data_IF_379628098465
#
_entry.id   IF_379628098465
#
_cell.length_a   1.000
_cell.length_b   1.000
_cell.length_c   1.000
_cell.angle_alpha   90.00
_cell.angle_beta   90.00
_cell.angle_gamma   90.00
#
_symmetry.space_group_name_H-M   'P 1'
#
loop_
_entity.id
_entity.type
_entity.pdbx_description
1 polymer ?
#
# COMPACT_ATOMS: atom_id res chain seq x y z
N UNK A 1 -8.45 26.05 -27.20
CA UNK A 1 -6.51 26.37 -26.88
C UNK A 1 -6.08 24.97 -26.39
N UNK A 2 -5.46 24.22 -27.04
CA UNK A 2 -4.69 23.02 -27.28
C UNK A 2 -3.85 23.36 -25.61
N UNK A 3 -4.39 22.18 -24.36
CA UNK A 3 -3.42 22.02 -23.41
C UNK A 3 -2.99 20.30 -23.75
N UNK A 4 -2.17 20.18 -24.28
CA UNK A 4 -1.42 19.14 -24.27
C UNK A 4 -1.38 17.76 -23.22
N UNK A 5 -1.97 17.26 -24.00
CA UNK A 5 -1.77 15.52 -23.61
C UNK A 5 -0.57 14.98 -24.65
N UNK A 6 0.30 14.67 -24.10
CA UNK A 6 1.32 14.42 -25.10
C UNK A 6 0.85 12.65 -25.46
N UNK A 7 0.68 12.59 -26.36
CA UNK A 7 0.06 11.24 -27.06
C UNK A 7 1.24 10.49 -27.44
N UNK A 8 1.49 9.20 -26.79
CA UNK A 8 1.96 7.91 -27.76
C UNK A 8 1.19 7.75 -28.42
N UNK A 9 1.73 7.32 -29.90
CA UNK A 9 1.24 6.90 -30.41
C UNK A 9 2.16 5.17 -31.15
N UNK A 10 3.37 5.52 -30.84
CA UNK A 10 4.16 4.15 -31.25
C UNK A 10 5.40 3.86 -29.89
N UNK A 11 5.63 2.73 -29.82
CA UNK A 11 6.83 2.55 -29.15
C UNK A 11 7.51 1.39 -29.62
N UNK A 12 8.89 2.01 -30.26
CA UNK A 12 9.78 1.07 -31.12
C UNK A 12 10.89 1.40 -31.03
N UNK A 13 12.39 0.83 -30.94
CA UNK A 13 13.62 1.00 -30.12
C UNK A 13 14.62 2.47 -30.64
N UNK A 14 13.75 3.13 -31.51
CA UNK A 14 14.33 4.56 -31.62
C UNK A 14 13.32 5.22 -31.20
N UNK A 15 12.07 5.57 -30.55
CA UNK A 15 11.31 6.84 -29.83
C UNK A 15 12.15 7.56 -29.12
N UNK A 16 12.31 8.73 -29.54
CA UNK A 16 12.44 9.87 -28.36
C UNK A 16 11.21 10.65 -27.46
N UNK A 17 11.88 10.78 -26.39
CA UNK A 17 10.94 12.14 -25.60
C UNK A 17 10.87 13.27 -25.56
N UNK A 18 10.35 14.24 -25.92
CA UNK A 18 9.56 15.56 -25.85
C UNK A 18 8.84 15.40 -24.71
N UNK A 19 9.63 15.98 -23.47
CA UNK A 19 8.71 16.74 -22.20
C UNK A 19 8.33 18.03 -22.94
N UNK A 20 7.50 18.73 -22.72
CA UNK A 20 7.34 19.84 -22.58
C UNK A 20 7.17 20.14 -20.75
N UNK A 21 7.66 20.48 -20.22
CA UNK A 21 7.29 21.27 -18.70
C UNK A 21 7.27 22.47 -19.19
N UNK A 22 6.08 23.00 -19.61
CA UNK A 22 5.92 24.14 -19.13
C UNK A 22 6.20 25.12 -17.70
N UNK A 23 7.13 25.92 -17.46
CA UNK A 23 7.78 26.14 -16.62
C UNK A 23 6.95 27.27 -15.28
N UNK A 24 5.96 27.69 -16.05
CA UNK A 24 4.86 28.03 -14.90
C UNK A 24 3.08 27.88 -15.37
N UNK A 25 2.59 28.55 -14.44
CA UNK A 25 0.72 28.48 -14.37
C UNK A 25 0.73 29.29 -16.08
N UNK A 26 0.79 30.61 -16.41
CA UNK A 26 0.35 31.31 -17.62
C UNK A 26 0.81 30.43 -19.24
N UNK A 27 1.30 29.17 -18.97
CA UNK A 27 1.91 28.40 -20.02
C UNK A 27 0.86 27.31 -19.91
N UNK A 28 -0.08 27.37 -19.24
CA UNK A 28 -1.45 26.12 -19.30
C UNK A 28 -0.97 25.28 -18.65
N UNK A 29 -0.24 25.15 -17.24
CA UNK A 29 0.10 23.96 -16.53
C UNK A 29 -1.40 24.27 -15.45
N UNK A 30 -2.05 22.87 -15.08
CA UNK A 30 -2.82 22.97 -13.99
C UNK A 30 -2.14 22.34 -12.57
N UNK A 31 -2.10 23.49 -11.65
CA UNK A 31 -1.44 23.21 -10.65
C UNK A 31 -1.68 21.66 -9.67
N UNK A 32 -1.98 20.81 -10.00
CA UNK A 32 -2.36 19.80 -9.30
C UNK A 32 -3.21 18.74 -10.42
N UNK A 33 -2.39 17.80 -10.27
CA UNK A 33 -2.98 16.37 -11.21
C UNK A 33 -3.57 15.38 -10.05
N UNK A 34 -4.48 15.75 -8.87
CA UNK A 34 -4.57 14.35 -8.04
C UNK A 34 -4.78 12.63 -8.65
N UNK A 35 -5.71 12.85 -9.96
CA UNK A 35 -6.08 11.87 -11.13
C UNK A 35 -5.16 11.11 -11.64
N UNK A 36 -3.87 11.59 -11.55
CA UNK A 36 -2.86 10.97 -11.99
C UNK A 36 -1.77 9.52 -11.22
N UNK A 37 -1.82 10.32 -10.26
CA UNK A 37 -1.07 9.66 -8.60
C UNK A 37 -1.43 8.22 -8.84
N UNK A 38 -2.37 7.83 -9.18
CA UNK A 38 -2.75 6.22 -9.08
C UNK A 38 -3.18 5.70 -9.92
N UNK A 39 -2.90 6.23 -11.07
CA UNK A 39 -3.58 5.24 -12.71
C UNK A 39 -2.04 4.74 -13.17
N UNK A 40 -2.31 3.36 -12.48
CA UNK A 40 -1.30 2.41 -13.83
C UNK A 40 -2.02 2.25 -14.41
N UNK A 41 -1.84 3.02 -15.91
CA UNK A 41 -1.83 2.30 -17.02
C UNK A 41 -2.01 0.96 -17.66
N UNK A 42 -1.42 -0.01 -16.60
CA UNK A 42 -1.08 -1.47 -16.99
C UNK A 42 0.05 -1.60 -18.03
N UNK A 43 -0.27 -2.67 -18.90
CA UNK A 43 0.98 -3.51 -19.38
C UNK A 43 -0.35 -3.14 -21.00
N UNK A 44 0.59 -2.90 -21.56
CA UNK A 44 -0.14 -2.59 -23.44
C UNK A 44 -0.68 -4.19 -23.62
N UNK A 45 -2.15 -4.31 -24.12
CA UNK A 45 -2.59 -5.37 -25.14
C UNK A 45 -2.28 -6.32 -26.15
N UNK A 46 -2.07 -4.72 -26.95
CA UNK A 46 -1.03 -5.34 -28.34
C UNK A 46 -0.95 -4.04 -28.89
N UNK A 47 -0.18 -4.37 -30.20
CA UNK A 47 0.03 -3.20 -31.08
C UNK A 47 -0.95 -2.06 -31.51
N UNK A 48 -0.03 -0.90 -31.41
CA UNK A 48 -0.76 -0.04 -31.71
C UNK A 48 -1.98 -0.28 -32.77
N UNK A 49 -2.90 0.35 -33.58
CA UNK A 49 -3.71 0.16 -34.00
C UNK A 49 -4.64 1.69 -35.00
N UNK A 50 -4.69 1.53 -36.05
CA UNK A 50 -4.98 2.33 -37.08
C UNK A 50 -6.09 1.95 -37.84
N UNK A 51 -7.55 2.74 -37.97
CA UNK A 51 -7.89 3.17 -38.54
C UNK A 51 -8.11 4.46 -39.92
N UNK A 52 -7.42 4.56 -40.54
CA UNK A 52 -7.80 6.11 -41.57
C UNK A 52 -6.57 7.00 -40.51
N UNK A 53 -7.20 8.18 -40.38
CA UNK A 53 -6.48 9.22 -39.71
C UNK A 53 -7.08 9.17 -37.93
N UNK A 54 -7.63 8.07 -37.89
CA UNK A 54 -7.77 7.28 -36.05
C UNK A 54 -6.63 6.23 -35.78
N UNK A 55 -6.12 6.78 -34.59
CA UNK A 55 -5.36 5.18 -34.27
C UNK A 55 -5.55 5.36 -32.87
N UNK A 56 -5.43 3.99 -32.38
CA UNK A 56 -5.77 3.41 -31.29
C UNK A 56 -4.96 3.32 -30.48
N UNK A 57 -4.43 2.67 -29.11
CA UNK A 57 -3.45 1.73 -28.19
C UNK A 57 -4.43 1.47 -26.76
N UNK A 58 -4.31 0.15 -26.69
CA UNK A 58 -4.95 -0.80 -25.76
C UNK A 58 -4.15 -1.25 -24.43
N UNK A 59 -4.42 -0.54 -23.16
CA UNK A 59 -3.59 -0.74 -21.96
C UNK A 59 -4.50 -1.32 -21.22
N UNK A 60 -4.48 -2.23 -20.22
CA UNK A 60 -5.17 -2.98 -19.35
C UNK A 60 -6.26 -2.14 -18.63
N UNK A 61 -5.78 -0.75 -17.79
CA UNK A 61 -6.90 0.48 -17.35
C UNK A 61 -6.62 1.83 -18.40
N UNK A 62 -6.51 1.49 -19.68
CA UNK A 62 -6.74 2.66 -20.54
C UNK A 62 -6.91 2.37 -22.09
N UNK A 63 -7.85 3.15 -22.42
CA UNK A 63 -7.55 3.23 -24.10
C UNK A 63 -7.27 4.46 -24.68
N UNK A 64 -6.20 4.55 -25.80
CA UNK A 64 -5.76 5.82 -25.86
C UNK A 64 -6.28 6.17 -27.98
N UNK A 65 -6.90 6.98 -27.48
CA UNK A 65 -7.67 7.53 -29.35
C UNK A 65 -7.12 8.92 -29.46
N UNK A 66 -6.70 8.74 -30.83
CA UNK A 66 -5.97 9.84 -31.24
C UNK A 66 -6.61 9.99 -32.87
N UNK A 67 -7.42 11.15 -32.88
CA UNK A 67 -8.28 11.44 -34.80
C UNK A 67 -7.41 12.57 -35.05
N UNK A 68 -6.81 12.62 -36.28
CA UNK A 68 -5.55 13.51 -36.42
C UNK A 68 -6.63 14.63 -37.59
N UNK A 69 -7.89 13.61 -37.64
CA UNK A 69 -9.30 14.28 -38.85
C UNK A 69 -9.83 15.77 -38.33
N UNK A 70 -10.14 15.06 -37.15
CA UNK A 70 -10.99 16.05 -36.43
C UNK A 70 -10.08 16.81 -35.29
N UNK A 71 -8.61 16.79 -35.39
CA UNK A 71 -7.77 16.68 -34.23
C UNK A 71 -8.17 17.13 -32.84
N UNK A 72 -8.89 15.97 -32.74
CA UNK A 72 -9.62 15.18 -31.21
C UNK A 72 -8.74 14.29 -30.82
N UNK A 73 -8.57 14.09 -29.44
CA UNK A 73 -7.31 13.11 -28.91
C UNK A 73 -8.53 12.71 -27.28
N UNK A 74 -8.25 11.44 -27.06
CA UNK A 74 -9.10 11.17 -25.59
C UNK A 74 -8.40 9.87 -25.67
N UNK A 75 -8.25 9.79 -23.79
CA UNK A 75 -8.31 8.98 -23.00
C UNK A 75 -9.42 8.18 -22.22
N UNK A 76 -10.05 7.10 -22.58
CA UNK A 76 -11.16 6.60 -22.29
C UNK A 76 -10.39 5.50 -21.10
N UNK A 77 -10.67 5.73 -19.49
CA UNK A 77 -10.27 4.75 -18.69
C UNK A 77 -11.19 3.40 -18.30
N UNK A 78 -10.96 2.54 -18.96
CA UNK A 78 -11.87 1.47 -18.43
C UNK A 78 -11.56 1.63 -16.74
N UNK A 79 -12.53 1.81 -15.72
CA UNK A 79 -12.63 1.59 -14.69
C UNK A 79 -12.34 -0.25 -14.46
N UNK A 80 -11.39 -0.78 -14.51
CA UNK A 80 -10.98 -1.70 -13.21
C UNK A 80 -10.93 -0.25 -12.37
N UNK A 81 -12.11 -0.97 -11.77
CA UNK A 81 -12.08 -0.46 -10.17
C UNK A 81 -11.22 -1.06 -9.50
N UNK A 82 -10.14 -0.53 -9.72
CA UNK A 82 -8.69 -0.83 -9.08
C UNK A 82 -9.23 -0.60 -7.24
N UNK A 83 -10.16 -1.60 -7.13
CA UNK A 83 -10.10 -1.48 -5.16
C UNK A 83 -8.67 -1.71 -4.26
N UNK A 84 -8.32 -0.20 -3.78
CA UNK A 84 -7.67 0.33 -3.62
C UNK A 84 -7.86 -0.60 -2.31
N UNK A 85 -6.77 -1.66 -1.79
CA UNK A 85 -6.65 -2.31 -0.52
C UNK A 85 -7.57 -1.08 0.71
N UNK A 86 -8.05 -1.51 1.64
CA UNK A 86 -8.06 -0.64 2.53
C UNK A 86 -8.10 -1.05 3.75
N UNK A 87 -7.26 -0.11 4.94
CA UNK A 87 -6.51 -0.89 6.40
C UNK A 87 -7.56 -0.81 6.96
N UNK A 88 -8.09 -2.38 7.34
CA UNK A 88 -9.22 -2.62 8.58
C UNK A 88 -8.81 -2.61 9.81
N UNK A 89 -7.17 -2.43 9.89
CA UNK A 89 -6.93 -2.36 11.27
C UNK A 89 -7.28 -0.94 12.00
N UNK A 90 -7.34 0.08 11.55
CA UNK A 90 -7.60 1.79 11.59
C UNK A 90 -9.11 1.64 12.67
N UNK A 91 -10.03 0.72 12.34
CA UNK A 91 -11.20 0.54 13.13
C UNK A 91 -11.14 -0.45 14.08
N UNK A 92 -10.01 -1.44 14.27
CA UNK A 92 -10.26 -2.66 15.11
C UNK A 92 -9.76 -2.33 16.63
N UNK A 93 -9.82 -2.86 17.22
CA UNK A 93 -9.26 -3.19 18.66
C UNK A 93 -8.18 -3.62 19.13
N UNK A 94 -6.91 -2.85 19.79
CA UNK A 94 -5.69 -3.36 20.07
C UNK A 94 -5.62 -3.40 21.36
N UNK A 95 -4.82 -4.31 21.72
CA UNK A 95 -4.47 -4.75 22.91
C UNK A 95 -2.89 -5.70 22.78
N UNK A 96 -2.24 -5.95 24.07
CA UNK A 96 -1.12 -6.14 23.73
C UNK A 96 -0.28 -6.80 25.15
N UNK A 97 0.27 -7.82 24.88
CA UNK A 97 0.47 -8.52 26.38
C UNK A 97 0.77 -7.70 27.44
N UNK A 98 1.56 -6.89 27.67
CA UNK A 98 2.02 -5.76 28.53
C UNK A 98 2.22 -4.61 28.19
N UNK A 99 1.95 -3.12 29.21
CA UNK A 99 2.48 -1.47 28.07
C UNK A 99 3.54 -1.31 28.90
N UNK A 100 4.11 -0.45 28.53
CA UNK A 100 5.91 0.27 29.22
C UNK A 100 5.53 1.31 28.59
N UNK A 101 6.34 2.58 28.58
CA UNK A 101 6.61 4.29 28.20
C UNK A 101 5.25 4.74 27.83
N UNK A 102 4.25 4.70 27.99
CA UNK A 102 2.70 4.85 27.31
C UNK A 102 3.06 4.36 25.90
N UNK A 103 3.48 3.38 25.44
CA UNK A 103 3.53 3.11 24.05
C UNK A 103 2.25 1.98 24.15
N UNK A 104 0.90 2.95 23.97
CA UNK A 104 -0.53 1.76 24.07
C UNK A 104 -0.52 1.34 22.60
N UNK A 105 -1.27 0.18 22.72
CA UNK A 105 -1.47 -0.64 21.64
C UNK A 105 -1.84 -0.12 20.73
N UNK A 106 -3.23 0.39 20.89
CA UNK A 106 -3.95 1.53 19.66
C UNK A 106 -2.64 2.41 18.73
N UNK A 107 -1.55 2.82 19.17
CA UNK A 107 -0.70 3.43 18.14
C UNK A 107 -0.31 2.75 17.02
N UNK A 108 -0.30 1.31 16.76
CA UNK A 108 -0.09 0.68 16.16
C UNK A 108 -1.32 0.31 15.16
N UNK A 109 -2.73 1.23 14.94
CA UNK A 109 -3.48 1.84 14.13
C UNK A 109 -4.11 2.37 14.08
N UNK A 110 -3.03 3.64 14.17
CA UNK A 110 -3.57 5.06 14.53
C UNK A 110 -3.28 5.82 12.85
N UNK A 111 -2.76 4.90 11.77
CA UNK A 111 -2.88 5.43 10.27
C UNK A 111 -1.27 6.02 10.25
N UNK A 112 -0.25 6.39 11.31
CA UNK A 112 0.80 7.07 11.49
C UNK A 112 1.70 6.22 11.36
N UNK A 113 2.70 6.15 9.97
CA UNK A 113 3.22 5.33 10.03
C UNK A 113 4.96 5.43 10.31
N UNK A 114 5.04 6.53 11.51
CA UNK A 114 6.36 7.20 11.53
C UNK A 114 7.18 6.23 12.87
N UNK A 115 8.11 5.29 12.88
CA UNK A 115 8.93 4.68 13.75
C UNK A 115 9.49 5.45 14.45
N UNK A 116 9.64 6.48 14.86
CA UNK A 116 10.43 7.46 15.24
C UNK A 116 9.64 6.93 16.99
N UNK A 117 10.61 6.49 18.13
CA UNK A 117 9.14 6.77 19.14
C UNK A 117 8.92 7.82 19.92
N UNK A 118 9.85 8.87 19.72
CA UNK A 118 9.53 10.20 20.08
C UNK A 118 8.57 11.15 19.30
N UNK A 119 8.05 10.57 18.15
CA UNK A 119 6.90 10.54 17.32
C UNK A 119 5.67 10.45 18.17
N UNK A 120 5.30 9.54 18.68
CA UNK A 120 4.21 9.33 19.87
C UNK A 120 3.55 8.38 19.01
N UNK A 121 3.61 7.15 18.17
CA UNK A 121 3.07 6.76 17.53
C UNK A 121 3.75 4.83 17.22
N UNK A 122 4.30 4.61 18.43
CA UNK A 122 4.66 3.33 18.44
C UNK A 122 4.86 3.00 19.86
N UNK A 123 4.08 1.62 19.88
CA UNK A 123 3.78 0.80 20.67
C UNK A 123 5.26 0.26 21.46
N UNK A 124 4.88 -0.33 22.19
CA UNK A 124 5.88 -0.49 23.70
C UNK A 124 5.34 -1.44 24.80
N UNK A 125 5.96 -2.72 24.63
CA UNK A 125 5.43 -3.67 25.34
C UNK A 125 6.41 -4.09 26.90
N UNK A 126 6.63 -4.36 28.29
CA UNK A 126 7.60 -4.27 29.08
C UNK A 126 8.55 -5.37 28.09
N UNK A 127 10.07 -5.43 28.84
CA UNK A 127 10.70 -6.69 28.31
C UNK A 127 10.50 -7.74 29.24
N UNK A 128 10.02 -8.63 28.46
CA UNK A 128 9.48 -10.06 28.78
C UNK A 128 9.52 -10.87 27.56
N UNK A 129 9.21 -12.03 28.21
CA UNK A 129 9.36 -13.39 27.52
C UNK A 129 8.09 -13.49 26.29
N UNK A 130 8.41 -13.47 24.90
CA UNK A 130 7.58 -13.44 23.96
C UNK A 130 6.59 -12.70 23.98
N UNK A 131 6.70 -11.43 24.18
CA UNK A 131 5.69 -10.09 23.70
C UNK A 131 4.98 -10.32 22.81
N UNK A 132 3.54 -9.92 22.95
CA UNK A 132 2.35 -10.20 21.65
C UNK A 132 2.22 -8.58 21.37
N UNK A 133 1.64 -8.42 20.89
CA UNK A 133 0.77 -7.30 20.24
C UNK A 133 -0.46 -7.79 19.14
N UNK A 134 -1.86 -7.70 19.25
CA UNK A 134 -2.86 -7.81 18.11
C UNK A 134 -4.03 -6.92 17.84
N UNK A 135 -4.47 -7.28 17.34
CA UNK A 135 -5.82 -6.53 16.58
C UNK A 135 -6.86 -7.34 16.18
N UNK A 136 -7.76 -6.72 17.12
CA UNK A 136 -9.23 -7.55 16.56
C UNK A 136 -10.13 -6.65 15.58
N UNK A 137 -9.96 -6.78 14.64
CA UNK A 137 -11.21 -6.52 13.45
C UNK A 137 -12.47 -6.52 13.97
N UNK A 138 -13.55 -5.24 13.25
CA UNK A 138 -14.88 -5.13 13.64
C UNK A 138 -15.99 -6.07 12.94
N UNK A 139 -15.25 -6.85 11.85
CA UNK A 139 -15.55 -8.00 11.87
C UNK A 139 -14.58 -9.06 11.11
N UNK A 140 -14.69 -10.34 10.41
CA UNK A 140 -14.15 -11.35 9.73
C UNK A 140 -13.58 -10.44 7.94
N UNK A 141 -12.94 -10.91 7.87
CA UNK A 141 -12.70 -9.72 6.23
C UNK A 141 -11.81 -11.13 5.69
N UNK A 142 -11.61 -11.37 4.34
CA UNK A 142 -10.74 -11.65 3.73
C UNK A 142 -9.30 -10.25 3.53
N UNK A 143 -8.94 -11.16 4.09
CA UNK A 143 -6.93 -10.47 4.56
C UNK A 143 -6.34 -10.94 3.09
N UNK A 144 -5.93 -9.74 2.44
CA UNK A 144 -4.83 -10.16 1.48
C UNK A 144 -3.51 -9.95 1.68
N UNK A 145 -3.28 -9.00 2.47
CA UNK A 145 -1.81 -8.08 2.88
C UNK A 145 -2.10 -7.75 4.39
N UNK A 146 -0.86 -7.89 4.92
CA UNK A 146 -0.41 -7.78 6.28
C UNK A 146 0.91 -6.99 5.83
N UNK A 147 0.47 -5.73 6.50
CA UNK A 147 2.17 -4.69 6.24
C UNK A 147 2.90 -3.99 8.05
N UNK A 148 3.88 -4.84 8.32
CA UNK A 148 3.97 -4.45 9.79
C UNK A 148 5.12 -3.73 9.62
N UNK A 149 5.08 -2.15 10.26
CA UNK A 149 6.18 -0.75 10.45
C UNK A 149 6.81 -1.43 12.31
N UNK A 150 7.81 -1.70 11.60
CA UNK A 150 8.61 -1.22 13.15
C UNK A 150 9.24 -0.33 13.43
N UNK A 151 9.38 -0.11 14.69
CA UNK A 151 10.60 0.90 15.23
C UNK A 151 11.82 1.12 14.15
N UNK A 152 11.82 2.44 13.76
CA UNK A 152 13.31 2.65 13.23
C UNK A 152 14.33 3.23 13.88
N UNK A 153 14.06 3.78 15.37
CA UNK A 153 15.70 4.06 16.13
C UNK A 153 16.37 3.29 15.88
N UNK A 154 17.54 3.84 16.12
CA UNK A 154 18.83 3.19 15.84
C UNK A 154 19.18 1.95 16.99
N UNK A 155 18.74 2.66 18.42
CA UNK A 155 18.65 1.92 19.79
C UNK A 155 18.21 0.19 19.90
N UNK A 156 16.82 0.57 18.79
CA UNK A 156 16.22 -0.62 19.45
C UNK A 156 15.43 -1.07 17.92
N UNK A 157 16.03 -1.13 16.95
CA UNK A 157 14.93 -1.54 15.53
C UNK A 157 14.94 -2.88 15.44
N UNK A 158 16.68 -3.47 15.97
CA UNK A 158 16.56 -4.24 16.00
C UNK A 158 15.69 -5.86 17.37
N UNK A 159 14.95 -5.36 17.55
CA UNK A 159 14.00 -6.02 18.28
C UNK A 159 12.72 -6.28 17.85
N UNK A 160 12.65 -5.96 16.57
CA UNK A 160 12.05 -7.08 16.09
C UNK A 160 12.68 -7.78 14.83
N UNK A 161 13.16 -8.37 15.51
CA UNK A 161 13.99 -9.30 14.42
C UNK A 161 14.07 -10.52 14.28
N UNK A 162 13.07 -11.45 15.03
CA UNK A 162 12.63 -12.65 15.20
C UNK A 162 10.96 -12.71 15.72
N UNK A 163 10.06 -13.02 14.68
CA UNK A 163 8.71 -13.02 15.39
C UNK A 163 7.89 -13.31 13.85
N UNK A 164 6.95 -13.91 15.03
CA UNK A 164 5.60 -14.72 14.20
C UNK A 164 4.41 -13.91 13.82
N UNK A 165 4.17 -13.78 13.20
CA UNK A 165 2.57 -13.25 12.70
C UNK A 165 1.21 -14.57 12.23
N UNK A 166 0.19 -14.27 12.97
CA UNK A 166 -0.98 -14.43 12.94
C UNK A 166 -2.10 -14.71 12.75
N UNK A 167 -2.61 -15.50 12.11
CA UNK A 167 -4.22 -14.68 11.82
C UNK A 167 -5.31 -15.92 12.17
N UNK A 168 -6.19 -15.58 12.73
CA UNK A 168 -7.38 -16.14 13.04
C UNK A 168 -8.79 -16.14 12.58
N UNK A 169 -9.50 -16.68 12.40
CA UNK A 169 -10.95 -16.28 12.00
C UNK A 169 -11.87 -16.03 12.76
N UNK A 170 -13.23 -15.78 13.09
CA UNK A 170 -13.99 -15.37 13.89
C UNK A 170 -13.96 -16.63 14.93
N UNK A 171 -13.86 -17.87 13.84
CA UNK A 171 -13.98 -19.09 15.17
C UNK A 171 -12.64 -19.52 15.77
N UNK A 172 -12.05 -18.57 15.85
CA UNK A 172 -10.42 -18.98 16.38
C UNK A 172 -9.80 -19.99 16.18
N UNK A 173 -9.61 -19.89 14.73
CA UNK A 173 -9.25 -21.24 13.62
C UNK A 173 -8.06 -20.36 13.43
N UNK A 174 -6.39 -20.90 13.66
CA UNK A 174 -5.37 -20.67 12.83
C UNK A 174 -5.28 -20.41 11.17
N UNK A 175 -5.96 -19.55 10.48
CA UNK A 175 -5.85 -18.92 8.50
C UNK A 175 -4.41 -19.37 8.31
N UNK A 176 -3.58 -18.28 8.81
CA UNK A 176 -2.29 -18.24 8.89
C UNK A 176 -1.32 -18.06 9.77
N UNK A 177 0.08 -18.58 9.57
CA UNK A 177 0.82 -18.54 10.46
C UNK A 177 2.35 -18.53 9.60
N UNK A 178 3.26 -17.23 10.11
CA UNK A 178 4.43 -17.34 9.19
C UNK A 178 5.73 -16.93 10.49
N UNK A 179 6.47 -17.16 10.31
CA UNK A 179 7.55 -16.64 11.11
C UNK A 179 8.63 -15.95 10.57
N UNK A 180 9.53 -14.48 10.46
CA UNK A 180 10.15 -13.54 9.47
C UNK A 180 11.26 -13.20 10.96
N UNK A 181 12.44 -13.49 10.24
CA UNK A 181 14.10 -13.40 10.59
C UNK A 181 14.64 -11.51 10.11
N UNK A 182 13.47 -10.93 9.72
CA UNK A 182 14.07 -9.67 8.97
C UNK A 182 13.68 -8.68 9.71
N UNK A 183 13.90 -7.70 10.27
CA UNK A 183 14.10 -6.31 10.66
C UNK A 183 13.18 -5.34 9.68
N UNK A 184 11.96 -5.11 10.19
CA UNK A 184 11.17 -4.37 9.12
C UNK A 184 11.62 -2.66 9.11
N UNK A 185 12.41 -2.33 8.01
CA UNK A 185 12.85 -1.05 7.27
C UNK A 185 12.40 -0.37 6.19
N UNK A 186 11.53 0.61 5.91
CA UNK A 186 10.45 0.81 7.67
C UNK A 186 9.53 -0.31 7.39
N UNK A 187 9.31 -1.02 6.69
CA UNK A 187 8.08 -2.47 7.08
C UNK A 187 8.39 -3.46 5.80
N UNK A 188 7.99 -4.45 6.47
CA UNK A 188 7.41 -5.92 5.61
C UNK A 188 6.12 -5.96 5.36
N UNK A 189 6.26 -6.20 3.92
CA UNK A 189 4.70 -6.55 3.45
C UNK A 189 4.32 -8.35 3.22
N UNK A 190 3.49 -8.53 3.77
CA UNK A 190 2.80 -10.25 4.08
C UNK A 190 1.62 -10.15 2.96
N UNK A 191 1.97 -11.50 2.07
CA UNK A 191 0.72 -11.20 1.08
C UNK A 191 0.09 -12.75 1.69
N UNK A 192 -0.96 -12.50 2.21
CA UNK A 192 -1.75 -14.08 3.09
C UNK A 192 -2.45 -15.11 1.52
N UNK A 193 -2.41 -14.47 0.56
CA UNK A 193 -3.08 -15.33 0.16
C UNK A 193 -5.17 -15.26 0.05
N UNK A 194 -5.52 -13.88 0.37
CA UNK A 194 -7.07 -13.93 0.62
C UNK A 194 -7.26 -15.12 1.14
N UNK A 195 -6.93 -15.00 2.46
CA UNK A 195 -7.58 -16.08 3.93
C UNK A 195 -8.57 -15.05 4.54
N UNK A 196 -9.23 -15.91 5.56
CA UNK A 196 -10.30 -15.27 6.24
C UNK A 196 -9.62 -15.09 7.57
N UNK A 197 -9.73 -13.82 8.04
CA UNK A 197 -9.28 -12.98 9.23
C UNK A 197 -10.13 -12.48 10.42
N UNK A 198 -10.19 -12.65 11.25
CA UNK A 198 -10.77 -11.05 12.62
C UNK A 198 -9.52 -10.91 13.21
N UNK A 199 -8.94 -11.64 14.02
CA UNK A 199 -8.01 -11.23 14.40
C UNK A 199 -6.23 -11.93 14.37
N UNK A 200 -5.45 -10.43 14.08
CA UNK A 200 -4.28 -10.34 13.82
C UNK A 200 -3.17 -10.75 14.59
N UNK A 201 -2.15 -11.46 15.02
CA UNK A 201 -1.26 -11.45 16.25
C UNK A 201 0.34 -11.41 15.74
N UNK A 202 1.19 -10.53 16.32
CA UNK A 202 2.16 -10.32 16.03
C UNK A 202 2.91 -10.82 17.39
N UNK A 203 3.96 -11.63 17.44
CA UNK A 203 4.40 -11.61 18.46
C UNK A 203 5.75 -12.20 17.98
N UNK A 204 7.08 -11.10 19.18
CA UNK A 204 8.59 -11.81 18.86
C UNK A 204 8.69 -13.03 19.86
N UNK A 205 9.94 -13.64 19.03
CA UNK A 205 10.02 -15.02 19.56
C UNK A 205 10.80 -14.88 20.30
N UNK A 206 11.36 -13.45 20.91
CA UNK A 206 12.74 -13.31 21.44
C UNK A 206 12.07 -13.01 23.06
N UNK A 207 13.07 -12.73 24.23
CA UNK A 207 12.73 -12.01 25.76
C UNK A 207 13.23 -10.43 25.63
N UNK A 208 12.36 -9.74 24.69
CA UNK A 208 12.64 -8.54 24.60
C UNK A 208 11.64 -7.53 24.67
N UNK A 209 11.22 -6.55 24.61
CA UNK A 209 10.67 -5.19 24.53
C UNK A 209 9.67 -5.52 22.66
N UNK A 210 8.85 -5.15 22.49
CA UNK A 210 7.66 -5.56 21.13
C UNK A 210 7.72 -4.02 21.11
N UNK A 211 7.75 -3.30 19.38
CA UNK A 211 7.72 -2.18 19.22
C UNK A 211 7.06 -1.83 17.83
N UNK A 212 6.04 -1.28 17.66
CA UNK A 212 5.19 -1.98 16.29
C UNK A 212 5.02 -0.07 15.86
N UNK A 213 5.24 0.69 15.40
CA UNK A 213 4.74 1.75 14.49
C UNK A 213 3.59 1.81 14.15
N UNK A 214 3.28 0.57 13.28
CA UNK A 214 1.72 0.66 12.59
C UNK A 214 1.78 -1.01 12.44
N UNK A 215 0.69 -1.45 12.02
CA UNK A 215 0.23 -2.51 11.52
C UNK A 215 -1.04 -2.69 10.43
N UNK A 216 -1.29 -2.38 9.24
CA UNK A 216 -2.21 -2.13 8.66
C UNK A 216 -2.32 -3.60 7.93
N UNK A 217 -3.60 -3.67 8.05
CA UNK A 217 -4.52 -5.46 7.61
C UNK A 217 -5.45 -4.98 6.54
N UNK A 218 -4.86 -5.75 5.31
CA UNK A 218 -5.55 -5.01 4.09
C UNK A 218 -6.46 -5.92 3.75
N UNK A 219 -7.49 -5.23 3.13
CA UNK A 219 -9.00 -5.92 2.47
C UNK A 219 -8.78 -5.35 0.99
N UNK A 220 -9.38 -6.18 0.19
CA UNK A 220 -9.59 -5.57 -1.18
C UNK A 220 -11.33 -5.95 -1.63
N UNK A 221 -12.45 -5.12 -1.72
CA UNK A 221 -13.78 -5.64 -1.81
C UNK A 221 -14.31 -6.24 -3.21
#
# INVERSE_FOLDING_TARGET
LFTFASFLLFYGPNTYWIYNTGYNKTQGMFDYYPEYYNIATGQSLGSPQRNGWVYTREFENVSVRVDLENKTASITQYRSVVELPTNVALNGTATQSSTDFGGEPSRAIDGNTNGAYSGGSVTHTANESSPWWQVELDSEKTINEIIVYGRTDACCADRLSDYTVTVMDSDSNITFTESYTSVPNPSLSINTNNIQGQIVIIQSNDSTALSLAEVQVLYIQ
#
